data_IF_599486970109
#
_entry.id   IF_599486970109
#
_cell.length_a   1.000
_cell.length_b   1.000
_cell.length_c   1.000
_cell.angle_alpha   90.00
_cell.angle_beta   90.00
_cell.angle_gamma   90.00
#
_symmetry.space_group_name_H-M   'P 1'
#
loop_
_entity.id
_entity.type
_entity.pdbx_description
1 polymer ?
#
# COMPACT_ATOMS: atom_id res chain seq x y z
N UNK A 1 46.05 20.75 -22.83
CA UNK A 1 44.80 21.37 -22.61
C UNK A 1 44.57 21.10 -21.07
N UNK A 2 44.45 22.69 -20.76
CA UNK A 2 44.51 23.12 -18.96
C UNK A 2 43.43 22.18 -18.53
N UNK A 3 44.23 21.53 -17.42
CA UNK A 3 43.82 20.88 -16.16
C UNK A 3 42.18 21.33 -16.34
N UNK A 4 41.91 22.70 -15.71
CA UNK A 4 40.64 23.39 -15.35
C UNK A 4 40.01 23.20 -16.64
N UNK A 5 39.72 22.53 -17.74
CA UNK A 5 39.07 22.46 -18.63
C UNK A 5 38.18 21.44 -18.38
N UNK A 6 39.03 20.22 -17.86
CA UNK A 6 38.71 18.83 -17.73
C UNK A 6 37.63 18.72 -16.30
N UNK A 7 38.36 19.19 -15.33
CA UNK A 7 37.65 19.50 -14.01
C UNK A 7 35.76 20.44 -14.22
N UNK A 8 36.08 21.23 -15.10
CA UNK A 8 34.91 22.43 -15.40
C UNK A 8 33.69 21.30 -16.29
N UNK A 9 34.44 20.62 -17.39
CA UNK A 9 34.08 19.65 -18.08
C UNK A 9 32.77 18.56 -17.04
N UNK A 10 33.41 17.87 -15.88
CA UNK A 10 33.56 17.12 -15.06
C UNK A 10 31.94 17.67 -13.82
N UNK A 11 32.31 18.92 -13.60
CA UNK A 11 31.32 19.28 -12.68
C UNK A 11 30.11 19.92 -13.57
N UNK A 12 30.40 20.37 -14.60
CA UNK A 12 28.98 20.57 -15.76
C UNK A 12 28.20 19.01 -15.76
N UNK A 13 29.23 17.72 -16.34
CA UNK A 13 28.43 16.50 -16.38
C UNK A 13 27.40 16.33 -15.05
N UNK A 14 28.34 16.55 -13.84
CA UNK A 14 27.40 16.22 -12.61
C UNK A 14 26.22 16.77 -12.59
N UNK A 15 26.66 18.46 -12.83
CA UNK A 15 25.21 19.16 -12.93
C UNK A 15 24.41 18.71 -13.70
N UNK A 16 24.51 18.07 -15.07
CA UNK A 16 23.41 17.73 -15.50
C UNK A 16 22.65 16.19 -15.44
N UNK A 17 23.71 15.64 -14.39
CA UNK A 17 23.18 14.47 -13.47
C UNK A 17 21.85 14.78 -12.67
N UNK A 18 21.60 16.15 -12.56
CA UNK A 18 20.39 16.81 -11.62
C UNK A 18 19.52 17.57 -12.46
N UNK A 19 19.88 17.77 -14.24
CA UNK A 19 18.62 18.16 -15.12
C UNK A 19 17.52 17.53 -15.39
N UNK A 20 16.62 18.26 -14.76
CA UNK A 20 15.25 18.27 -15.02
C UNK A 20 14.48 17.89 -16.35
N UNK A 21 15.61 18.49 -17.70
CA UNK A 21 14.69 18.40 -18.70
C UNK A 21 16.38 18.62 -19.80
N UNK A 22 16.47 18.40 -20.69
CA UNK A 22 17.86 18.28 -21.71
C UNK A 22 18.33 19.96 -21.97
N UNK A 23 17.35 20.72 -22.06
CA UNK A 23 17.46 22.24 -21.82
C UNK A 23 17.44 23.07 -21.07
N UNK A 24 17.88 22.23 -20.07
CA UNK A 24 17.82 23.31 -18.38
C UNK A 24 18.25 24.36 -17.67
N UNK A 25 18.61 25.33 -18.00
CA UNK A 25 19.63 26.16 -17.41
C UNK A 25 20.35 25.86 -16.14
N UNK A 26 21.75 26.21 -16.51
CA UNK A 26 23.04 25.65 -14.96
C UNK A 26 22.19 26.27 -13.55
N UNK A 27 21.71 27.80 -13.56
CA UNK A 27 21.18 28.29 -12.67
C UNK A 27 19.92 27.83 -11.73
N UNK A 28 19.36 26.81 -12.76
CA UNK A 28 17.69 26.31 -12.16
C UNK A 28 18.34 25.17 -11.65
N UNK A 29 19.24 24.26 -12.09
CA UNK A 29 19.88 23.02 -11.83
C UNK A 29 20.44 23.49 -9.66
N UNK A 30 21.31 24.29 -10.21
CA UNK A 30 22.11 24.51 -8.81
C UNK A 30 20.93 25.06 -7.67
N UNK A 31 20.29 25.66 -8.08
CA UNK A 31 19.03 26.51 -6.91
C UNK A 31 18.36 25.37 -6.47
N UNK A 32 17.80 23.97 -7.37
CA UNK A 32 16.91 22.82 -7.05
C UNK A 32 18.05 22.42 -6.44
N UNK A 33 19.48 22.17 -6.60
CA UNK A 33 19.89 21.06 -5.87
C UNK A 33 20.58 21.67 -4.59
N UNK A 34 20.70 23.11 -4.22
CA UNK A 34 20.79 23.53 -3.11
C UNK A 34 19.46 23.52 -2.39
N UNK A 35 18.64 23.49 -2.62
CA UNK A 35 17.07 23.61 -1.92
C UNK A 35 17.31 22.23 -1.12
N UNK A 36 17.02 21.31 -2.28
CA UNK A 36 17.21 20.05 -1.80
C UNK A 36 18.58 19.75 -0.66
N UNK A 37 19.35 20.52 -0.81
CA UNK A 37 20.68 20.10 0.11
C UNK A 37 20.32 20.88 1.44
N UNK A 38 19.38 22.29 1.32
CA UNK A 38 20.00 23.64 2.35
C UNK A 38 18.30 23.91 2.03
N UNK A 39 17.10 22.51 2.53
CA UNK A 39 15.79 23.21 2.70
C UNK A 39 15.50 24.84 3.43
N UNK A 40 16.23 24.30 4.67
CA UNK A 40 16.06 25.27 5.82
C UNK A 40 16.46 26.59 5.58
N UNK A 41 17.85 26.78 5.02
CA UNK A 41 18.62 27.99 4.92
C UNK A 41 17.61 28.62 3.66
N UNK A 42 17.20 28.01 2.78
CA UNK A 42 16.27 28.46 1.46
C UNK A 42 15.26 29.20 2.03
N UNK A 43 14.43 29.04 3.11
CA UNK A 43 12.70 29.25 3.39
C UNK A 43 13.32 30.74 4.19
N UNK A 44 14.22 30.88 4.58
CA UNK A 44 14.91 32.14 5.27
C UNK A 44 15.43 33.14 3.99
N UNK A 45 15.93 32.90 2.96
CA UNK A 45 16.62 33.20 1.56
C UNK A 45 15.35 33.58 0.53
N UNK A 46 13.77 33.33 1.20
CA UNK A 46 12.89 33.58 -0.22
C UNK A 46 12.41 35.22 -0.67
N UNK A 47 13.45 36.05 -0.16
CA UNK A 47 13.30 37.63 -0.86
C UNK A 47 14.25 37.42 -1.83
N UNK A 48 15.04 36.62 -1.88
CA UNK A 48 16.25 36.86 -3.06
C UNK A 48 16.22 35.96 -4.04
N UNK A 49 16.85 36.83 -5.47
CA UNK A 49 16.23 36.11 -6.46
C UNK A 49 17.62 36.20 -7.59
N UNK A 50 17.39 34.93 -8.20
CA UNK A 50 18.61 34.99 -9.25
C UNK A 50 19.92 34.06 -8.12
N UNK A 51 21.09 34.56 -8.31
CA UNK A 51 22.59 33.61 -8.46
C UNK A 51 22.54 34.14 -6.60
N UNK A 52 21.67 35.66 -6.89
CA UNK A 52 22.19 35.84 -5.19
C UNK A 52 21.58 35.23 -4.31
N UNK A 53 20.93 34.33 -4.49
CA UNK A 53 19.65 33.16 -3.55
C UNK A 53 20.91 32.52 -3.29
N UNK A 54 21.95 31.98 -4.23
CA UNK A 54 22.58 30.74 -4.40
C UNK A 54 24.14 30.87 -3.34
N UNK A 55 24.36 32.01 -3.44
CA UNK A 55 25.38 33.19 -3.17
C UNK A 55 24.88 32.98 -1.50
N UNK A 56 23.98 33.61 -1.10
CA UNK A 56 23.68 34.05 0.45
C UNK A 56 23.28 32.55 0.89
N UNK A 57 23.17 31.22 0.04
CA UNK A 57 22.78 30.05 1.06
C UNK A 57 24.27 29.24 1.09
N UNK A 58 24.94 29.66 0.47
CA UNK A 58 26.46 29.25 0.60
C UNK A 58 26.77 29.93 1.70
N UNK A 59 26.91 31.38 1.71
CA UNK A 59 27.20 32.23 2.59
C UNK A 59 27.18 32.12 4.02
N UNK A 60 25.54 31.41 4.39
CA UNK A 60 24.92 31.06 5.35
C UNK A 60 25.69 29.57 6.05
N UNK A 61 25.87 28.63 4.97
CA UNK A 61 26.46 27.06 4.96
C UNK A 61 27.98 27.64 5.40
N UNK A 62 28.77 28.25 5.11
CA UNK A 62 30.34 28.40 4.88
C UNK A 62 30.70 29.55 5.73
N UNK A 63 29.42 30.23 6.69
CA UNK A 63 29.97 30.84 7.27
C UNK A 63 30.71 32.14 7.07
N UNK A 64 31.04 32.61 5.49
CA UNK A 64 31.55 33.27 5.07
C UNK A 64 30.92 34.28 4.12
N UNK A 65 31.58 35.28 3.62
CA UNK A 65 30.73 36.21 3.21
C UNK A 65 31.64 36.30 1.42
N UNK A 66 31.21 35.71 0.35
CA UNK A 66 31.40 35.27 -0.81
C UNK A 66 31.21 36.60 -1.56
N UNK A 67 32.82 37.06 -1.79
CA UNK A 67 33.18 38.23 -2.77
C UNK A 67 32.87 38.04 -4.17
N UNK A 68 31.69 37.48 -4.45
CA UNK A 68 31.48 36.82 -5.65
C UNK A 68 30.48 38.41 -6.53
N UNK A 69 30.93 38.65 -7.54
CA UNK A 69 30.31 40.10 -8.24
C UNK A 69 29.20 38.97 -9.65
N UNK A 70 27.86 39.30 -8.93
CA UNK A 70 26.87 38.62 -9.55
C UNK A 70 26.81 38.36 -11.01
N UNK A 71 27.02 39.73 -11.49
CA UNK A 71 27.06 40.34 -13.15
C UNK A 71 28.19 39.08 -13.79
N UNK A 72 29.69 38.56 -13.22
CA UNK A 72 30.33 37.97 -13.96
C UNK A 72 29.49 36.59 -14.00
N UNK A 73 28.72 36.11 -13.32
CA UNK A 73 28.24 34.45 -13.52
C UNK A 73 26.70 34.71 -14.38
N UNK A 74 26.41 35.56 -15.46
CA UNK A 74 25.71 35.26 -16.30
C UNK A 74 25.91 35.46 -17.29
N UNK A 75 27.52 35.10 -17.96
CA UNK A 75 27.95 35.31 -19.15
C UNK A 75 28.89 33.65 -19.57
N UNK A 76 29.43 33.24 -20.24
CA UNK A 76 30.08 31.59 -20.35
C UNK A 76 31.10 31.54 -19.75
N UNK A 77 31.13 30.24 -19.32
CA UNK A 77 31.81 29.17 -18.20
C UNK A 77 33.13 30.10 -17.61
N UNK A 78 32.74 30.87 -16.54
CA UNK A 78 34.26 31.57 -16.36
C UNK A 78 35.11 30.96 -14.74
N UNK A 79 36.10 31.12 -14.81
CA UNK A 79 36.69 30.45 -13.88
C UNK A 79 36.27 31.02 -12.43
N UNK A 80 35.13 31.65 -12.21
CA UNK A 80 34.65 32.32 -11.32
C UNK A 80 33.17 31.67 -10.75
N UNK A 81 32.40 31.15 -12.26
CA UNK A 81 31.69 30.44 -12.10
C UNK A 81 32.35 28.88 -11.70
N UNK A 82 32.92 28.01 -12.42
CA UNK A 82 34.32 26.59 -12.21
C UNK A 82 34.09 26.57 -10.07
N UNK A 83 34.75 27.83 -9.95
CA UNK A 83 35.47 28.04 -8.57
C UNK A 83 33.64 28.17 -7.55
N UNK A 84 32.60 29.14 -7.41
CA UNK A 84 31.35 28.68 -7.39
C UNK A 84 30.77 27.00 -7.43
N UNK A 85 30.67 26.04 -8.67
CA UNK A 85 30.40 25.31 -9.13
C UNK A 85 30.96 23.83 -7.91
N UNK A 86 32.39 24.41 -7.86
CA UNK A 86 33.55 23.75 -6.44
C UNK A 86 32.93 23.97 -4.94
N UNK A 87 32.49 25.13 -5.12
CA UNK A 87 31.67 25.57 -3.27
C UNK A 87 30.35 24.45 -3.45
N UNK A 88 29.70 24.86 -4.36
CA UNK A 88 28.44 23.72 -4.33
C UNK A 88 28.38 23.29 -4.20
N UNK A 89 29.20 21.80 -4.80
CA UNK A 89 29.62 20.61 -4.36
C UNK A 89 30.27 20.34 -3.28
N UNK A 90 31.29 20.99 -2.50
CA UNK A 90 31.77 20.94 -1.11
C UNK A 90 30.27 20.86 0.11
N UNK A 91 29.44 21.98 -0.68
CA UNK A 91 29.01 21.90 0.60
C UNK A 91 27.12 21.03 0.34
N UNK A 92 27.43 20.59 -0.92
CA UNK A 92 26.12 18.99 -1.24
C UNK A 92 27.16 18.13 -0.22
N UNK A 93 28.28 17.74 -0.93
CA UNK A 93 28.51 16.40 0.19
C UNK A 93 28.95 16.75 1.74
N UNK A 94 29.16 17.65 2.38
CA UNK A 94 28.80 18.36 3.26
C UNK A 94 27.64 18.75 4.15
N UNK A 95 26.37 18.48 3.92
CA UNK A 95 24.73 18.33 4.13
C UNK A 95 24.36 17.36 5.03
N UNK A 96 23.37 17.71 5.17
CA UNK A 96 22.55 17.04 6.18
C UNK A 96 22.35 15.45 5.67
N UNK A 97 21.93 15.78 4.01
CA UNK A 97 21.50 14.24 3.56
C UNK A 97 22.85 14.09 2.51
N UNK A 98 24.10 14.28 2.63
CA UNK A 98 24.79 14.28 2.42
C UNK A 98 25.30 12.68 1.31
N UNK A 99 24.81 11.18 2.05
CA UNK A 99 24.72 10.07 2.17
C UNK A 99 24.12 9.82 0.76
N UNK A 100 23.00 10.86 -0.46
CA UNK A 100 22.44 10.90 -1.50
C UNK A 100 23.68 11.17 -2.15
N UNK A 101 23.99 12.54 -2.11
CA UNK A 101 24.96 12.79 -3.35
C UNK A 101 26.31 12.28 -3.44
N UNK A 102 26.15 11.71 -2.29
CA UNK A 102 27.97 10.87 -2.43
C UNK A 102 27.58 9.48 -2.72
N UNK A 103 26.90 9.52 -2.49
CA UNK A 103 26.02 7.64 -3.37
C UNK A 103 25.83 8.37 -5.01
N UNK A 104 25.64 9.44 -5.25
CA UNK A 104 25.19 9.55 -6.57
C UNK A 104 26.32 10.08 -7.31
N UNK A 105 27.32 10.38 -6.76
CA UNK A 105 28.77 10.48 -7.45
C UNK A 105 29.58 9.16 -7.60
N UNK A 106 29.40 8.40 -6.53
CA UNK A 106 29.54 6.72 -6.73
C UNK A 106 29.26 6.36 -7.98
N UNK A 107 28.03 6.62 -8.63
CA UNK A 107 27.28 5.83 -9.80
C UNK A 107 27.26 6.26 -10.72
N UNK A 108 28.36 7.70 -10.88
CA UNK A 108 28.86 8.41 -12.26
C UNK A 108 29.96 7.47 -12.84
N UNK A 109 30.54 8.08 -14.09
CA UNK A 109 31.97 7.55 -14.58
C UNK A 109 32.83 8.00 -14.27
N UNK A 110 33.93 6.50 -14.40
CA UNK A 110 34.96 6.69 -13.36
C UNK A 110 35.78 8.26 -13.25
N UNK A 111 36.01 8.59 -14.70
CA UNK A 111 37.15 9.64 -14.89
C UNK A 111 35.70 10.97 -14.14
N UNK A 112 34.94 11.12 -14.30
CA UNK A 112 34.31 12.08 -13.56
C UNK A 112 33.65 11.84 -12.27
N UNK A 113 34.15 10.77 -11.54
CA UNK A 113 33.90 10.83 -10.01
C UNK A 113 35.82 10.84 -9.61
N UNK A 114 36.83 10.62 -10.35
CA UNK A 114 37.61 10.58 -10.05
C UNK A 114 38.21 12.19 -9.64
N UNK A 115 37.98 13.11 -11.22
CA UNK A 115 37.90 14.66 -10.89
C UNK A 115 36.99 15.26 -9.63
N UNK A 116 35.97 14.73 -9.36
CA UNK A 116 34.54 15.03 -8.43
C UNK A 116 35.66 14.88 -6.91
N UNK A 117 36.14 13.88 -6.88
CA UNK A 117 36.82 13.32 -5.56
C UNK A 117 37.72 13.88 -5.50
N UNK A 118 38.50 14.65 -6.66
CA UNK A 118 40.02 15.47 -6.35
C UNK A 118 39.47 16.64 -5.88
N UNK A 119 38.14 16.83 -6.43
CA UNK A 119 37.56 18.46 -6.02
C UNK A 119 37.10 18.73 -4.64
N UNK A 120 36.66 17.49 -4.22
CA UNK A 120 36.19 17.43 -2.53
C UNK A 120 37.23 17.23 -2.22
N UNK A 121 37.92 16.56 -2.34
CA UNK A 121 39.52 16.59 -1.77
C UNK A 121 40.31 18.18 -0.83
N UNK A 122 40.28 19.05 -2.76
CA UNK A 122 40.73 20.46 -2.70
C UNK A 122 40.01 20.99 -1.37
N UNK A 123 38.40 21.12 -1.41
CA UNK A 123 38.22 22.03 -0.84
C UNK A 123 37.98 21.40 0.55
N UNK A 124 38.07 20.28 0.96
CA UNK A 124 38.40 19.91 2.60
C UNK A 124 39.54 19.81 3.07
N UNK A 125 40.85 20.04 2.27
CA UNK A 125 41.61 20.13 2.53
C UNK A 125 42.30 22.02 2.76
N UNK A 126 41.69 22.33 1.96
CA UNK A 126 41.86 24.23 1.85
C UNK A 126 40.76 24.82 2.86
N UNK A 127 40.26 23.88 3.62
CA UNK A 127 39.02 24.85 3.99
C UNK A 127 38.35 26.18 3.48
N UNK A 128 37.72 26.97 3.91
CA UNK A 128 36.95 28.32 2.93
C UNK A 128 38.23 29.55 3.17
N UNK A 129 39.41 29.14 2.97
CA UNK A 129 40.81 30.20 2.74
C UNK A 129 40.62 30.48 1.57
N UNK A 130 40.07 30.06 0.42
CA UNK A 130 40.60 30.22 -0.91
C UNK A 130 40.35 32.20 -1.25
N UNK A 131 40.08 32.75 -0.31
CA UNK A 131 40.04 34.31 -0.45
C UNK A 131 40.90 34.95 0.23
N UNK A 132 41.72 34.54 1.21
CA UNK A 132 42.10 34.96 2.12
C UNK A 132 43.38 34.62 2.43
N UNK A 133 44.85 36.01 1.54
CA UNK A 133 45.86 35.88 1.92
C UNK A 133 46.67 36.72 2.49
N UNK A 134 46.76 37.19 3.69
CA UNK A 134 48.17 38.00 3.87
C UNK A 134 48.35 37.52 5.67
N UNK A 135 49.59 37.09 5.92
CA UNK A 135 51.13 37.57 6.88
C UNK A 135 50.80 36.88 8.32
N UNK A 136 51.59 36.35 8.17
CA UNK A 136 53.04 37.12 9.66
C UNK A 136 53.54 35.68 10.14
N UNK A 137 55.34 35.94 10.10
CA UNK A 137 55.82 34.68 11.13
C UNK A 137 56.09 35.49 12.72
N UNK A 138 56.46 34.57 13.21
CA UNK A 138 57.98 35.30 14.06
C UNK A 138 58.07 34.92 15.71
N UNK A 139 59.04 34.50 16.13
CA UNK A 139 59.55 33.89 17.23
C UNK A 139 59.67 35.41 18.07
N UNK A 140 60.07 34.57 19.43
CA UNK A 140 61.49 34.60 20.16
C UNK A 140 61.57 35.13 21.87
N UNK A 141 62.26 33.84 22.58
CA UNK A 141 62.52 33.72 23.94
C UNK A 141 63.56 35.19 23.88
N UNK A 142 63.45 34.97 25.34
CA UNK A 142 64.83 34.96 26.18
C UNK A 142 64.51 35.62 27.52
N UNK A 143 65.79 34.90 28.62
CA UNK A 143 65.66 34.98 30.13
C UNK A 143 66.62 35.95 30.66
N UNK A 144 66.58 36.08 32.42
CA UNK A 144 67.46 36.18 33.03
C UNK A 144 68.87 37.36 33.06
N UNK A 145 69.10 37.88 34.01
CA UNK A 145 69.59 37.25 35.45
C UNK A 145 69.56 37.57 36.63
N UNK A 146 70.18 37.34 37.90
CA UNK A 146 70.14 37.78 38.93
C UNK A 146 71.63 38.18 39.83
N UNK A 147 71.99 38.93 40.47
CA UNK A 147 72.72 38.84 41.65
C UNK A 147 72.98 39.61 43.00
N UNK A 148 73.48 39.25 43.81
CA UNK A 148 73.86 40.15 45.23
C UNK A 148 74.59 39.04 46.57
N UNK A 149 74.95 39.72 47.49
CA UNK A 149 74.88 41.05 47.72
C UNK A 149 76.54 41.37 48.81
N UNK A 150 76.32 42.31 48.88
CA UNK A 150 77.37 43.35 50.34
C UNK A 150 76.46 43.92 50.85
N UNK A 151 76.46 43.67 52.48
CA UNK A 151 76.13 44.19 53.91
C UNK A 151 76.69 45.49 54.20
N UNK A 152 75.43 46.66 54.54
CA UNK A 152 75.90 47.51 55.28
C UNK A 152 75.49 49.01 54.47
N UNK A 153 74.85 49.14 53.69
CA UNK A 153 74.28 50.37 53.12
C UNK A 153 73.43 50.82 53.42
N UNK A 154 72.30 52.06 53.19
CA UNK A 154 71.02 52.19 53.06
C UNK A 154 70.63 51.29 52.02
N UNK A 155 71.28 51.02 51.34
CA UNK A 155 70.54 50.37 50.08
C UNK A 155 70.50 48.69 50.19
N UNK A 156 70.92 48.72 51.34
CA UNK A 156 71.17 47.12 52.05
C UNK A 156 69.90 47.36 53.13
N UNK A 157 69.12 47.87 53.71
CA UNK A 157 68.22 47.97 54.11
C UNK A 157 66.63 47.81 53.57
N UNK A 158 67.08 48.91 52.62
CA UNK A 158 66.37 48.81 51.07
C UNK A 158 66.06 47.24 50.05
N UNK A 159 67.55 46.59 49.86
CA UNK A 159 67.22 45.19 49.43
C UNK A 159 66.79 44.20 50.64
N UNK A 160 66.99 44.43 51.79
CA UNK A 160 66.27 42.97 52.49
C UNK A 160 64.58 43.53 53.10
N UNK A 161 64.10 44.68 52.87
CA UNK A 161 62.92 44.71 52.76
C UNK A 161 62.10 44.58 51.18
N UNK A 162 63.05 44.95 50.38
CA UNK A 162 62.22 44.13 49.22
C UNK A 162 62.10 42.41 49.19
N UNK A 163 63.35 41.98 49.65
CA UNK A 163 63.62 40.48 49.85
C UNK A 163 62.65 39.79 50.65
N UNK A 164 62.16 40.14 51.50
CA UNK A 164 61.22 40.39 52.82
C UNK A 164 60.11 40.21 51.81
N UNK A 165 59.54 41.20 50.56
CA UNK A 165 58.64 41.44 49.46
C UNK A 165 58.25 40.01 49.15
N UNK A 166 59.51 40.03 48.50
CA UNK A 166 59.47 38.65 47.74
C UNK A 166 59.18 37.22 47.89
N UNK A 167 59.78 37.32 49.35
CA UNK A 167 59.79 36.09 50.23
C UNK A 167 57.92 35.41 50.41
N UNK A 168 57.49 37.00 50.91
CA UNK A 168 56.01 37.02 51.30
C UNK A 168 55.06 36.51 49.84
N UNK A 169 55.15 37.19 49.04
CA UNK A 169 54.60 37.04 47.82
C UNK A 169 55.26 35.88 47.01
N UNK A 170 56.46 35.14 47.22
CA UNK A 170 56.78 33.78 47.45
C UNK A 170 55.50 32.83 47.92
N UNK A 171 55.16 33.00 49.43
CA UNK A 171 54.66 32.11 50.28
C UNK A 171 53.30 32.71 49.54
N UNK A 172 52.61 33.32 49.06
CA UNK A 172 51.04 33.84 48.49
C UNK A 172 51.71 32.80 47.05
N UNK A 173 52.35 33.03 46.27
CA UNK A 173 52.49 32.19 45.28
C UNK A 173 52.45 30.82 45.51
N UNK A 174 53.07 30.11 46.49
CA UNK A 174 52.97 29.16 46.95
C UNK A 174 51.86 28.42 47.40
N UNK A 175 51.22 28.87 48.07
CA UNK A 175 49.74 28.74 48.77
C UNK A 175 49.03 28.74 47.68
N UNK A 176 48.88 29.72 46.46
CA UNK A 176 47.88 30.03 45.39
C UNK A 176 48.36 28.48 44.54
N UNK A 177 49.45 28.19 44.73
CA UNK A 177 49.82 26.98 43.72
C UNK A 177 49.22 25.86 44.14
N UNK A 178 49.44 25.39 45.61
CA UNK A 178 48.57 24.49 46.29
C UNK A 178 46.95 24.51 45.95
N UNK A 179 46.55 25.80 46.10
CA UNK A 179 45.07 25.41 45.81
C UNK A 179 44.64 24.79 44.61
N UNK A 180 45.86 25.84 43.23
CA UNK A 180 45.31 25.44 41.90
C UNK A 180 45.36 24.41 41.89
N UNK A 181 46.36 23.08 42.07
CA UNK A 181 46.55 21.82 42.23
C UNK A 181 45.79 20.78 42.80
N UNK A 182 45.14 21.84 43.80
CA UNK A 182 43.72 20.81 44.60
C UNK A 182 42.07 21.01 43.45
N UNK A 183 42.30 22.23 43.78
CA UNK A 183 41.44 22.37 42.15
C UNK A 183 41.22 21.86 41.00
N UNK A 184 42.29 21.90 40.45
CA UNK A 184 43.00 20.82 39.07
C UNK A 184 42.58 19.31 39.66
N UNK A 185 42.93 18.94 40.60
CA UNK A 185 42.56 17.43 40.57
C UNK A 185 41.35 17.17 41.35
N UNK A 186 40.66 18.07 41.86
CA UNK A 186 39.07 18.27 41.92
C UNK A 186 38.20 18.36 40.55
N UNK A 187 38.83 19.02 39.55
CA UNK A 187 38.38 18.80 38.22
C UNK A 187 38.61 17.88 37.35
N UNK A 188 39.54 17.27 37.24
CA UNK A 188 40.16 16.18 36.85
C UNK A 188 38.88 14.46 37.26
N UNK A 189 38.37 14.81 38.88
CA UNK A 189 38.08 13.83 39.11
C UNK A 189 36.38 13.68 38.87
N UNK A 190 36.21 15.03 39.05
CA UNK A 190 34.85 15.46 38.22
C UNK A 190 34.14 15.16 36.85
N UNK A 191 35.62 15.72 35.80
CA UNK A 191 35.52 15.11 34.56
C UNK A 191 35.64 13.54 34.60
N UNK A 192 36.46 12.97 34.91
CA UNK A 192 36.28 11.32 35.37
C UNK A 192 34.72 10.51 35.91
N UNK A 193 33.89 11.24 36.56
CA UNK A 193 32.71 10.77 36.92
C UNK A 193 31.76 11.08 36.05
N UNK A 194 31.96 12.30 34.94
CA UNK A 194 31.03 12.67 33.75
C UNK A 194 31.26 11.62 32.74
N UNK A 195 32.51 10.96 32.35
CA UNK A 195 33.20 10.27 31.48
C UNK A 195 32.04 9.08 31.50
N UNK A 196 32.35 8.58 33.16
CA UNK A 196 31.77 7.34 33.36
C UNK A 196 30.49 7.62 32.94
N UNK A 197 29.95 8.65 33.16
CA UNK A 197 28.21 8.55 33.37
C UNK A 197 27.44 8.56 31.60
N UNK A 198 28.93 9.23 31.14
CA UNK A 198 27.91 8.97 29.17
C UNK A 198 28.18 7.82 29.05
N UNK A 199 29.36 7.26 29.48
CA UNK A 199 29.51 5.80 28.66
C UNK A 199 28.08 5.35 29.12
N UNK A 200 27.84 5.22 30.20
CA UNK A 200 26.63 4.26 30.43
C UNK A 200 25.26 4.73 29.90
N UNK A 201 25.31 6.33 29.91
CA UNK A 201 24.23 6.93 28.77
C UNK A 201 24.42 6.56 27.71
N UNK A 202 25.40 6.15 26.81
CA UNK A 202 25.33 5.54 25.53
C UNK A 202 25.02 4.32 25.70
N UNK A 203 25.66 3.56 26.27
CA UNK A 203 25.18 1.61 26.26
C UNK A 203 23.82 2.26 26.69
N UNK A 204 23.13 2.74 27.36
CA UNK A 204 22.16 2.86 27.54
C UNK A 204 20.74 3.17 26.02
N UNK A 205 21.50 4.21 25.60
CA UNK A 205 21.01 4.77 24.09
C UNK A 205 20.93 3.37 23.32
N UNK A 206 22.00 2.75 23.34
CA UNK A 206 22.53 1.50 22.28
C UNK A 206 21.21 0.66 22.45
N UNK A 207 21.10 0.34 23.78
CA UNK A 207 20.32 -0.77 24.11
C UNK A 207 18.90 -0.59 23.74
N UNK A 208 18.57 0.74 24.16
CA UNK A 208 16.74 1.18 23.84
C UNK A 208 16.94 1.48 21.95
N UNK A 209 17.70 1.54 21.23
CA UNK A 209 17.87 1.49 19.91
C UNK A 209 17.61 0.30 19.51
N UNK A 210 18.67 -0.78 19.73
CA UNK A 210 18.27 -2.33 19.75
C UNK A 210 16.76 -2.57 19.79
N UNK A 211 16.05 -2.47 20.74
CA UNK A 211 14.97 -2.62 21.33
C UNK A 211 14.20 -2.22 20.60
N UNK A 212 14.07 -0.86 20.02
CA UNK A 212 13.14 -0.50 19.10
C UNK A 212 13.07 -0.86 17.73
N UNK A 213 14.88 -1.37 17.28
CA UNK A 213 14.55 -1.80 16.30
C UNK A 213 14.25 -3.47 16.00
N UNK A 214 14.35 -3.68 17.29
CA UNK A 214 13.63 -5.33 17.41
C UNK A 214 12.29 -5.22 17.29
N UNK A 215 11.62 -4.65 18.02
CA UNK A 215 10.29 -3.79 17.95
C UNK A 215 9.89 -4.08 16.68
N UNK A 216 10.42 -3.15 15.95
CA UNK A 216 9.88 -2.54 14.96
C UNK A 216 9.63 -3.66 13.49
N UNK A 217 10.95 -4.33 13.33
CA UNK A 217 10.92 -5.41 12.98
C UNK A 217 9.96 -6.76 13.35
N UNK A 218 9.75 -6.92 14.72
CA UNK A 218 8.86 -7.57 14.94
C UNK A 218 7.00 -7.52 14.30
N UNK A 219 6.85 -5.92 14.65
CA UNK A 219 5.46 -5.48 14.03
C UNK A 219 5.50 -5.68 12.72
N UNK A 220 6.57 -5.37 12.07
CA UNK A 220 6.47 -5.48 10.17
C UNK A 220 6.25 -6.90 9.90
N UNK A 221 7.01 -8.10 10.55
CA UNK A 221 6.59 -9.09 10.30
C UNK A 221 5.00 -9.60 10.71
N UNK A 222 4.47 -9.64 11.87
CA UNK A 222 2.94 -9.47 12.37
C UNK A 222 2.35 -9.00 11.63
N UNK A 223 2.83 -7.64 10.80
CA UNK A 223 1.70 -6.99 9.74
C UNK A 223 1.83 -7.50 8.38
N UNK A 224 3.12 -8.57 8.09
CA UNK A 224 3.22 -9.08 6.75
C UNK A 224 2.45 -10.80 7.06
N UNK A 225 2.52 -10.86 8.09
CA UNK A 225 1.68 -12.76 8.35
C UNK A 225 0.22 -12.20 8.13
N UNK A 226 -0.19 -11.20 8.90
CA UNK A 226 -1.80 -10.70 8.92
C UNK A 226 -2.34 -10.69 7.27
N UNK A 227 -1.45 -9.78 6.76
CA UNK A 227 -2.03 -9.24 5.32
C UNK A 227 -1.81 -10.31 4.47
N UNK A 228 -0.68 -11.63 4.64
CA UNK A 228 -0.36 -13.27 3.85
C UNK A 228 -2.02 -13.84 4.17
N UNK A 229 -2.07 -13.56 5.12
CA UNK A 229 -3.84 -14.44 5.35
C UNK A 229 -4.78 -13.92 5.64
N UNK A 230 -4.63 -12.31 5.01
CA UNK A 230 -6.13 -12.16 4.70
C UNK A 230 -5.92 -12.17 2.49
N UNK A 231 -4.86 -11.64 2.41
CA UNK A 231 -4.75 -12.57 0.69
C UNK A 231 -5.11 -13.77 0.49
N UNK A 232 -4.94 -14.73 1.06
CA UNK A 232 -5.51 -15.75 1.03
C UNK A 232 -6.96 -16.57 1.09
N UNK A 233 -6.74 -16.05 2.29
CA UNK A 233 -8.19 -15.87 2.57
C UNK A 233 -9.48 -15.14 0.91
N UNK A 234 -8.61 -14.36 0.91
CA UNK A 234 -9.73 -13.51 -0.11
C UNK A 234 -9.32 -14.24 -1.44
N UNK A 235 -8.44 -15.20 -1.78
CA UNK A 235 -8.05 -16.08 -2.79
C UNK A 235 -8.99 -17.04 -2.84
N UNK A 236 -8.85 -17.92 -1.84
CA UNK A 236 -10.26 -18.94 -1.26
C UNK A 236 -11.52 -18.51 -1.36
N UNK A 237 -11.97 -17.57 -1.35
CA UNK A 237 -13.45 -16.84 -1.34
C UNK A 237 -13.37 -16.64 -3.03
N UNK A 238 -12.72 -15.61 -3.60
CA UNK A 238 -12.56 -15.76 -5.17
C UNK A 238 -12.43 -16.68 -6.14
N UNK A 239 -11.69 -18.35 -5.54
CA UNK A 239 -11.46 -19.31 -6.26
C UNK A 239 -13.31 -20.22 -6.27
N UNK A 240 -13.84 -20.16 -4.71
CA UNK A 240 -14.98 -20.42 -4.30
C UNK A 240 -16.00 -19.91 -5.19
N UNK A 241 -16.38 -18.30 -5.57
CA UNK A 241 -17.18 -17.95 -6.05
C UNK A 241 -16.87 -18.24 -7.49
N UNK A 242 -15.94 -17.84 -8.31
CA UNK A 242 -15.38 -18.70 -9.70
C UNK A 242 -15.82 -19.91 -10.27
N UNK A 243 -15.81 -20.84 -9.38
CA UNK A 243 -16.23 -22.32 -9.38
C UNK A 243 -18.27 -22.01 -8.94
N UNK A 244 -18.86 -21.70 -8.13
CA UNK A 244 -20.10 -21.44 -8.15
C UNK A 244 -20.53 -20.29 -9.47
N UNK A 245 -19.90 -19.36 -9.91
CA UNK A 245 -20.12 -19.40 -11.22
C UNK A 245 -20.00 -20.01 -12.43
N UNK A 246 -19.05 -20.96 -12.35
CA UNK A 246 -19.26 -21.55 -13.54
C UNK A 246 -20.47 -22.95 -13.14
N UNK A 247 -20.21 -23.23 -12.03
CA UNK A 247 -21.79 -23.64 -12.42
C UNK A 247 -23.07 -23.19 -12.42
N UNK A 248 -23.33 -22.41 -12.23
CA UNK A 248 -24.19 -21.52 -12.57
C UNK A 248 -24.29 -21.25 -14.45
N UNK A 249 -23.16 -20.95 -14.65
CA UNK A 249 -22.80 -20.58 -16.02
C UNK A 249 -23.30 -22.26 -16.82
N UNK A 250 -23.67 -23.25 -16.32
CA UNK A 250 -23.02 -24.58 -16.83
C UNK A 250 -25.09 -24.84 -16.63
N UNK A 251 -25.18 -24.91 -15.57
CA UNK A 251 -26.91 -24.57 -15.48
C UNK A 251 -27.18 -23.87 -16.38
N UNK A 252 -27.36 -22.53 -16.50
CA UNK A 252 -28.05 -21.88 -17.55
C UNK A 252 -27.78 -22.00 -19.16
N UNK A 253 -26.85 -22.84 -19.42
CA UNK A 253 -26.77 -23.11 -20.82
C UNK A 253 -27.40 -24.60 -20.98
N UNK A 254 -27.73 -25.12 -19.85
CA UNK A 254 -28.77 -25.84 -19.88
C UNK A 254 -30.46 -26.13 -20.02
N UNK A 255 -30.53 -24.83 -19.79
CA UNK A 255 -31.96 -24.36 -19.62
C UNK A 255 -32.54 -23.98 -20.85
N UNK A 256 -31.82 -23.55 -21.72
CA UNK A 256 -33.08 -23.26 -23.49
C UNK A 256 -33.14 -24.89 -23.99
N UNK A 257 -32.03 -25.93 -23.87
CA UNK A 257 -32.43 -26.97 -24.51
C UNK A 257 -33.38 -27.77 -23.36
N UNK A 258 -33.73 -27.92 -22.09
CA UNK A 258 -34.78 -28.00 -21.44
C UNK A 258 -36.19 -27.52 -21.89
N UNK A 259 -35.87 -25.95 -22.00
CA UNK A 259 -37.39 -25.21 -22.77
C UNK A 259 -37.58 -25.38 -23.95
N UNK A 260 -36.64 -25.73 -24.54
CA UNK A 260 -37.12 -26.28 -26.00
C UNK A 260 -37.74 -27.82 -26.31
N UNK A 261 -37.68 -28.60 -25.14
CA UNK A 261 -37.93 -29.75 -24.92
C UNK A 261 -39.08 -30.11 -24.53
N UNK A 262 -39.64 -29.19 -23.33
CA UNK A 262 -41.05 -28.73 -22.90
C UNK A 262 -42.17 -28.04 -24.18
N UNK A 263 -41.24 -27.30 -24.70
CA UNK A 263 -41.77 -26.87 -25.80
C UNK A 263 -42.30 -28.22 -27.33
N UNK A 264 -41.95 -28.48 -27.05
CA UNK A 264 -41.59 -29.89 -27.84
C UNK A 264 -42.79 -30.73 -27.53
N UNK A 265 -42.94 -31.05 -26.47
CA UNK A 265 -43.97 -32.05 -25.50
C UNK A 265 -44.86 -31.78 -25.03
N UNK A 266 -45.36 -30.28 -25.37
CA UNK A 266 -46.78 -29.60 -25.19
C UNK A 266 -48.10 -29.93 -26.37
N UNK A 267 -47.07 -29.56 -27.86
CA UNK A 267 -48.21 -29.87 -28.54
C UNK A 267 -48.93 -31.60 -28.46
N UNK A 268 -48.06 -32.36 -27.73
CA UNK A 268 -48.40 -33.56 -28.31
C UNK A 268 -48.87 -33.95 -27.00
N UNK A 269 -48.62 -33.40 -25.70
CA UNK A 269 -49.39 -33.81 -24.24
C UNK A 269 -50.81 -33.00 -25.01
N UNK A 270 -51.50 -31.84 -25.49
CA UNK A 270 -52.45 -31.29 -25.63
C UNK A 270 -53.35 -32.50 -26.57
N UNK A 271 -52.72 -33.46 -28.18
CA UNK A 271 -52.80 -34.14 -28.61
C UNK A 271 -53.76 -35.32 -28.16
N UNK A 272 -52.83 -35.77 -26.92
CA UNK A 272 -53.20 -36.70 -25.99
C UNK A 272 -54.48 -36.35 -25.25
N UNK A 273 -54.82 -35.35 -24.37
CA UNK A 273 -55.69 -34.98 -24.07
C UNK A 273 -56.84 -34.81 -25.10
N UNK A 274 -56.95 -34.73 -26.24
CA UNK A 274 -57.64 -34.66 -27.39
C UNK A 274 -58.10 -36.21 -27.32
N UNK A 275 -57.31 -37.06 -27.34
CA UNK A 275 -57.39 -38.65 -27.65
C UNK A 275 -58.24 -39.00 -26.20
N UNK A 276 -58.29 -38.78 -25.45
CA UNK A 276 -58.06 -39.00 -24.03
C UNK A 276 -60.27 -38.71 -23.73
N UNK A 277 -60.30 -37.30 -24.40
CA UNK A 277 -61.40 -37.04 -24.45
C UNK A 277 -61.92 -37.93 -25.14
N UNK A 278 -61.53 -38.51 -26.32
CA UNK A 278 -62.85 -39.13 -27.33
C UNK A 278 -62.99 -40.28 -27.49
N UNK A 279 -61.66 -40.96 -26.46
CA UNK A 279 -61.84 -42.09 -25.26
C UNK A 279 -62.83 -42.15 -24.24
N UNK A 280 -62.93 -40.98 -23.98
CA UNK A 280 -63.97 -41.00 -23.08
C UNK A 280 -65.02 -40.56 -23.13
N UNK A 281 -65.71 -39.96 -24.01
CA UNK A 281 -66.90 -40.04 -24.87
C UNK A 281 -67.34 -41.58 -25.14
N UNK A 282 -66.35 -42.21 -26.61
CA UNK A 282 -66.52 -43.48 -27.02
C UNK A 282 -67.16 -44.56 -25.55
N UNK A 283 -66.51 -44.45 -24.02
CA UNK A 283 -66.69 -45.01 -23.71
C UNK A 283 -67.78 -44.98 -22.49
N UNK A 284 -68.34 -43.72 -22.63
CA UNK A 284 -70.08 -43.24 -22.62
C UNK A 284 -70.78 -43.99 -23.68
N UNK A 285 -70.59 -43.55 -25.11
CA UNK A 285 -71.47 -44.52 -25.84
C UNK A 285 -71.36 -46.19 -25.69
N UNK A 286 -70.87 -46.51 -25.40
CA UNK A 286 -70.57 -48.15 -24.74
C UNK A 286 -71.35 -49.13 -23.96
N UNK A 287 -71.08 -47.54 -22.79
CA UNK A 287 -72.01 -48.04 -21.66
C UNK A 287 -73.46 -47.29 -21.82
N UNK A 288 -73.96 -46.70 -22.45
CA UNK A 288 -75.18 -46.40 -22.72
C UNK A 288 -75.70 -47.50 -24.48
N UNK A 289 -75.12 -47.69 -24.98
CA UNK A 289 -75.40 -49.17 -25.64
C UNK A 289 -75.76 -50.72 -24.91
N UNK A 290 -75.06 -50.18 -24.12
CA UNK A 290 -75.03 -52.23 -23.17
C UNK A 290 -76.14 -51.63 -21.91
N UNK A 291 -76.53 -50.42 -21.88
CA UNK A 291 -77.52 -50.28 -21.02
C UNK A 291 -79.60 -50.63 -21.92
N UNK A 292 -78.93 -50.19 -23.32
CA UNK A 292 -79.83 -50.05 -24.47
C UNK A 292 -80.18 -51.14 -24.63
N UNK A 293 -79.05 -52.74 -24.66
CA UNK A 293 -79.10 -53.57 -25.15
C UNK A 293 -80.25 -54.61 -23.53
N UNK A 294 -79.52 -54.17 -22.57
CA UNK A 294 -80.28 -54.71 -21.52
C UNK A 294 -82.15 -54.32 -21.00
N UNK A 295 -82.31 -53.22 -21.76
CA UNK A 295 -83.61 -52.81 -21.85
C UNK A 295 -83.89 -53.41 -22.91
N UNK A 296 -83.52 -53.74 -24.04
CA UNK A 296 -84.26 -54.84 -25.08
C UNK A 296 -84.30 -56.20 -24.28
N UNK A 297 -83.74 -56.88 -23.62
CA UNK A 297 -84.07 -57.96 -23.30
C UNK A 297 -84.87 -58.18 -22.14
N UNK A 298 -85.11 -57.65 -21.07
CA UNK A 298 -86.64 -56.83 -20.55
C UNK A 298 -87.68 -56.96 -21.57
N UNK A 299 -87.56 -55.88 -22.17
CA UNK A 299 -88.62 -55.93 -23.25
C UNK A 299 -88.94 -57.01 -24.09
N UNK A 300 -88.00 -58.09 -24.62
CA UNK A 300 -88.29 -59.45 -25.15
C UNK A 300 -88.82 -60.18 -24.06
N UNK A 301 -88.09 -60.46 -22.64
CA UNK A 301 -88.86 -60.99 -21.90
C UNK A 301 -90.34 -60.46 -21.91
N UNK A 302 -90.53 -59.50 -21.40
CA UNK A 302 -92.14 -59.01 -21.00
C UNK A 302 -93.20 -59.32 -22.57
N UNK A 303 -92.62 -59.42 -23.59
CA UNK A 303 -93.25 -59.61 -24.86
C UNK A 303 -93.08 -60.84 -24.81
N UNK A 304 -92.64 -61.50 -24.68
CA UNK A 304 -92.90 -63.35 -24.50
C UNK A 304 -93.68 -63.26 -23.54
N UNK A 305 -93.58 -63.44 -22.00
CA UNK A 305 -94.69 -63.38 -21.13
C UNK A 305 -95.89 -62.72 -22.04
N UNK A 306 -96.19 -61.27 -22.12
CA UNK A 306 -97.31 -61.35 -22.79
C UNK A 306 -98.18 -61.98 -23.72
N UNK A 307 -97.54 -62.46 -24.68
CA UNK A 307 -97.58 -63.59 -25.99
C UNK A 307 -98.36 -64.69 -24.97
N UNK A 308 -97.68 -65.28 -24.33
CA UNK A 308 -98.02 -66.45 -23.67
C UNK A 308 -99.43 -66.17 -22.86
N UNK A 309 -99.62 -65.01 -22.19
CA UNK A 309 -100.83 -64.61 -21.51
C UNK A 309 -101.70 -64.70 -22.49
N UNK A 310 -101.39 -63.80 -23.84
CA UNK A 310 -102.71 -63.78 -25.13
C UNK A 310 -103.39 -65.18 -25.62
N UNK A 311 -101.93 -66.11 -25.20
CA UNK A 311 -102.28 -67.65 -26.06
C UNK A 311 -102.89 -68.09 -24.85
N UNK A 312 -102.65 -68.44 -23.86
CA UNK A 312 -103.83 -68.51 -22.64
C UNK A 312 -104.91 -68.07 -23.16
N UNK A 313 -105.55 -67.18 -22.90
CA UNK A 313 -106.53 -66.44 -23.09
C UNK A 313 -107.26 -66.37 -23.95
N UNK A 314 -106.88 -66.72 -25.16
CA UNK A 314 -107.01 -67.25 -26.51
C UNK A 314 -107.77 -68.94 -26.25
N UNK A 315 -106.81 -69.43 -25.44
CA UNK A 315 -107.15 -70.86 -25.64
C UNK A 315 -108.38 -70.87 -23.98
N UNK A 316 -108.45 -69.74 -23.47
CA UNK A 316 -109.75 -70.12 -22.78
C UNK A 316 -111.09 -69.48 -22.98
N UNK A 317 -111.01 -68.62 -24.05
CA UNK A 317 -111.75 -68.12 -25.06
C UNK A 317 -112.72 -69.34 -26.00
N UNK A 318 -111.48 -69.71 -26.35
CA UNK A 318 -111.93 -70.79 -27.03
C UNK A 318 -112.83 -72.66 -26.38
N UNK A 319 -112.59 -72.03 -25.26
CA UNK A 319 -112.99 -73.35 -24.47
C UNK A 319 -114.54 -72.43 -24.02
N UNK A 320 -114.45 -71.20 -23.36
CA UNK A 320 -115.53 -70.46 -23.11
C UNK A 320 -117.03 -70.64 -24.05
N UNK A 321 -116.23 -70.73 -25.56
CA UNK A 321 -116.95 -70.42 -26.84
C UNK A 321 -117.48 -72.51 -27.02
N UNK A 322 -116.79 -73.38 -26.84
CA UNK A 322 -117.14 -74.65 -26.29
C UNK A 322 -118.40 -75.03 -25.61
N UNK A 323 -118.01 -74.36 -23.92
CA UNK A 323 -118.85 -74.09 -23.02
C UNK A 323 -120.28 -74.25 -23.56
N UNK A 324 -120.17 -72.77 -24.00
CA UNK A 324 -121.29 -71.64 -24.41
C UNK A 324 -121.76 -72.51 -25.56
N UNK A 325 -121.85 -73.40 -26.97
CA UNK A 325 -121.98 -74.67 -27.54
C UNK A 325 -122.66 -75.56 -26.97
N UNK A 326 -121.87 -76.05 -25.69
CA UNK A 326 -122.43 -77.26 -25.14
C UNK A 326 -123.65 -76.64 -24.78
N UNK A 327 -123.75 -75.34 -24.16
CA UNK A 327 -124.61 -75.61 -23.04
C UNK A 327 -125.78 -74.88 -23.63
N UNK A 328 -125.99 -74.68 -24.73
CA UNK A 328 -126.90 -74.27 -26.20
C UNK A 328 -127.59 -75.76 -26.50
N UNK A 329 -126.81 -76.60 -26.72
CA UNK A 329 -127.02 -77.60 -26.86
C UNK A 329 -127.31 -78.55 -25.99
N UNK A 330 -126.85 -78.45 -24.86
CA UNK A 330 -127.96 -78.88 -23.76
C UNK A 330 -129.32 -78.03 -23.40
N UNK A 331 -129.75 -77.00 -23.72
CA UNK A 331 -130.88 -76.23 -23.62
C UNK A 331 -131.66 -76.78 -24.87
N UNK A 332 -131.48 -77.20 -25.58
CA UNK A 332 -132.26 -77.91 -26.94
C UNK A 332 -132.44 -79.38 -26.75
N UNK A 333 -131.32 -80.17 -26.17
CA UNK A 333 -131.79 -81.11 -25.74
C UNK A 333 -132.97 -81.27 -24.70
N UNK A 334 -132.34 -80.44 -23.39
CA UNK A 334 -133.98 -80.06 -22.32
C UNK A 334 -135.06 -80.23 -22.70
N UNK A 335 -135.04 -79.35 -23.76
CA UNK A 335 -136.22 -78.90 -24.42
C UNK A 335 -137.16 -80.03 -25.37
N UNK A 336 -135.86 -80.81 -25.63
CA UNK A 336 -136.42 -82.32 -26.41
C UNK A 336 -136.72 -83.43 -25.49
N UNK A 337 -136.48 -83.29 -24.06
CA UNK A 337 -137.04 -84.41 -23.33
C UNK A 337 -138.09 -84.03 -22.43
N UNK A 338 -138.74 -83.38 -22.14
CA UNK A 338 -140.11 -82.40 -21.83
C UNK A 338 -140.64 -82.67 -22.62
N UNK A 339 -141.09 -83.25 -23.58
CA UNK A 339 -142.40 -83.13 -24.96
C UNK A 339 -141.91 -85.21 -24.64
#
# INVERSE_FOLDING_TARGET
>A
MRTGDAEASSLMRWLAFYAANAQEDCFSIVLRLLKLAFPAIFEEVKALNGWKAVIATLEGFYETNLAVEVQKLEGTLNNTFTALLELVLGAVVQCETKETFIKDVLTMEDVVQADLMAIIEKIMAQGVSVLNVEAVEEKSEDKQDKESPGIGSPLYLSRNAALERVKRENGVLKQENVHLARELEQATTNFRVIELEKEKLIEMMQGLKEQVDADTLKKGRVMHAQYNERINSLQLELDSTKAELKEKKALAGRVPGLSDEVDLLRPLAEKMKKVDSTVAKYKAKIDELSGAKDMLRRLEVTNAELMEKNLALESDRAKAATWQRKLKESKEANTAMVR
#
